data_IF_329843581152
#
_entry.id   IF_329843581152
#
_cell.length_a   1.000
_cell.length_b   1.000
_cell.length_c   1.000
_cell.angle_alpha   90.00
_cell.angle_beta   90.00
_cell.angle_gamma   90.00
#
_symmetry.space_group_name_H-M   'P 1'
#
loop_
_entity.id
_entity.type
_entity.pdbx_description
1 polymer ?
#
# COMPACT_ATOMS: atom_id res chain seq x y z
N UNK A 1 -16.99 -32.51 -4.43
CA UNK A 1 -16.15 -30.97 -3.90
C UNK A 1 -15.80 -30.26 -5.44
N UNK A 2 -15.79 -30.55 -6.67
CA UNK A 2 -15.20 -29.87 -8.05
C UNK A 2 -16.42 -29.10 -8.07
N UNK A 3 -17.70 -30.06 -8.70
CA UNK A 3 -18.78 -29.24 -8.92
C UNK A 3 -19.27 -27.93 -8.15
N UNK A 4 -19.34 -28.54 -6.60
CA UNK A 4 -19.94 -27.70 -5.74
C UNK A 4 -18.85 -26.07 -5.58
N UNK A 5 -17.73 -26.40 -6.07
CA UNK A 5 -16.52 -25.05 -6.32
C UNK A 5 -16.80 -24.59 -7.10
N UNK A 6 -17.10 -25.18 -8.44
CA UNK A 6 -17.37 -24.69 -9.86
C UNK A 6 -19.04 -23.54 -9.68
N UNK A 7 -20.21 -24.18 -8.80
CA UNK A 7 -21.28 -23.76 -8.43
C UNK A 7 -21.03 -21.90 -7.65
N UNK A 8 -20.36 -21.94 -7.20
CA UNK A 8 -19.67 -21.51 -6.26
C UNK A 8 -19.15 -20.06 -6.76
N UNK A 9 -18.76 -20.47 -7.91
CA UNK A 9 -17.18 -19.72 -8.62
C UNK A 9 -18.11 -19.07 -9.68
N UNK A 10 -19.11 -19.91 -10.29
CA UNK A 10 -20.14 -19.30 -11.07
C UNK A 10 -21.43 -17.90 -10.60
N UNK A 11 -21.60 -18.76 -9.03
CA UNK A 11 -22.90 -17.83 -8.52
C UNK A 11 -22.55 -16.40 -7.96
N UNK A 12 -20.76 -16.58 -7.40
CA UNK A 12 -19.88 -15.65 -7.00
C UNK A 12 -19.51 -14.37 -8.13
N UNK A 13 -19.24 -15.14 -9.56
CA UNK A 13 -19.17 -14.21 -10.79
C UNK A 13 -20.30 -13.56 -11.36
N UNK A 14 -21.46 -14.12 -10.97
CA UNK A 14 -22.66 -13.65 -11.51
C UNK A 14 -23.06 -12.84 -10.74
N UNK A 15 -22.66 -12.86 -9.39
CA UNK A 15 -23.43 -11.64 -8.37
C UNK A 15 -22.34 -10.64 -8.07
N UNK A 16 -21.51 -10.98 -8.46
CA UNK A 16 -20.17 -9.81 -8.03
C UNK A 16 -20.07 -9.03 -9.12
N UNK A 17 -20.12 -9.89 -10.34
CA UNK A 17 -19.57 -9.14 -12.17
C UNK A 17 -20.29 -8.01 -12.23
N UNK A 18 -21.87 -7.99 -12.09
CA UNK A 18 -22.63 -6.49 -12.60
C UNK A 18 -22.84 -5.48 -11.13
N UNK A 19 -22.18 -5.61 -10.22
CA UNK A 19 -22.18 -4.92 -8.74
C UNK A 19 -20.82 -4.15 -8.92
N UNK A 20 -19.86 -4.96 -9.21
CA UNK A 20 -18.31 -4.01 -9.22
C UNK A 20 -18.34 -3.29 -10.65
N UNK A 21 -18.95 -3.93 -11.68
CA UNK A 21 -19.25 -2.93 -12.89
C UNK A 21 -19.93 -1.68 -12.81
N UNK A 22 -21.17 -1.93 -12.31
CA UNK A 22 -21.69 -0.60 -11.85
C UNK A 22 -21.35 0.49 -10.92
N UNK A 23 -20.26 -0.38 -10.16
CA UNK A 23 -20.01 0.67 -9.14
C UNK A 23 -18.94 1.17 -9.70
N UNK A 24 -18.10 0.26 -10.74
CA UNK A 24 -16.99 1.29 -11.79
C UNK A 24 -17.36 2.45 -12.59
N UNK A 25 -18.71 1.92 -12.90
CA UNK A 25 -19.60 2.91 -13.93
C UNK A 25 -19.72 4.38 -13.43
N UNK A 26 -20.35 4.00 -12.22
CA UNK A 26 -20.53 5.15 -11.11
C UNK A 26 -19.46 6.11 -10.41
N UNK A 27 -18.33 5.61 -10.54
CA UNK A 27 -17.04 6.33 -10.27
C UNK A 27 -16.89 7.54 -11.29
N UNK A 28 -16.63 8.60 -11.30
CA UNK A 28 -16.20 9.36 -12.30
C UNK A 28 -14.58 9.73 -12.51
N UNK A 29 -13.95 9.10 -13.01
CA UNK A 29 -12.59 9.25 -13.19
C UNK A 29 -12.00 10.36 -13.71
N UNK A 30 -13.04 11.73 -14.02
CA UNK A 30 -12.44 12.70 -13.93
C UNK A 30 -12.32 13.71 -13.10
N UNK A 31 -13.39 13.40 -11.58
CA UNK A 31 -13.29 13.92 -10.60
C UNK A 31 -11.57 14.27 -10.02
N UNK A 32 -11.46 15.70 -9.33
CA UNK A 32 -10.61 16.25 -8.72
C UNK A 32 -9.86 15.28 -7.22
N UNK A 33 -10.63 15.01 -6.97
CA UNK A 33 -10.27 13.98 -5.72
C UNK A 33 -9.56 12.62 -6.41
N UNK A 34 -10.16 12.28 -6.69
CA UNK A 34 -9.59 10.45 -7.50
C UNK A 34 -8.52 10.90 -8.11
N UNK A 35 -8.13 11.97 -9.23
CA UNK A 35 -7.19 11.92 -9.81
C UNK A 35 -6.01 12.90 -9.06
N UNK A 36 -6.31 13.42 -7.94
CA UNK A 36 -5.76 13.72 -6.88
C UNK A 36 -5.05 13.04 -5.86
N UNK A 37 -5.77 11.90 -5.86
CA UNK A 37 -5.39 11.00 -4.90
C UNK A 37 -4.52 9.80 -5.65
N UNK A 38 -5.24 9.42 -6.81
CA UNK A 38 -4.36 8.56 -7.72
C UNK A 38 -2.69 9.40 -7.84
N UNK A 39 -2.65 10.73 -8.30
CA UNK A 39 -1.44 11.63 -8.18
C UNK A 39 -0.85 11.38 -7.09
N UNK A 40 -0.98 11.19 -6.05
CA UNK A 40 -0.49 11.23 -4.33
C UNK A 40 0.12 9.85 -4.76
N UNK A 41 -0.39 8.44 -5.24
CA UNK A 41 -0.06 7.46 -5.06
C UNK A 41 1.10 7.27 -6.03
N UNK A 42 0.94 7.76 -7.38
CA UNK A 42 2.48 8.18 -7.79
C UNK A 42 3.95 8.55 -7.56
N UNK A 43 3.14 9.83 -7.10
CA UNK A 43 4.48 10.80 -5.78
C UNK A 43 5.16 9.82 -5.16
N UNK A 44 3.90 9.03 -4.26
CA UNK A 44 4.77 8.09 -3.28
C UNK A 44 5.52 6.81 -4.03
N UNK A 45 5.03 6.40 -4.63
CA UNK A 45 5.86 5.30 -5.17
C UNK A 45 6.96 6.10 -5.94
N UNK A 46 6.96 6.97 -6.24
CA UNK A 46 7.93 7.74 -7.10
C UNK A 46 9.12 7.67 -5.91
N UNK A 47 8.76 8.38 -4.69
CA UNK A 47 9.56 8.81 -3.70
C UNK A 47 10.15 7.57 -3.38
N UNK A 48 9.39 6.40 -3.00
CA UNK A 48 9.87 5.14 -2.91
C UNK A 48 11.26 4.87 -3.33
N UNK A 49 11.07 4.91 -4.88
CA UNK A 49 11.62 4.22 -6.21
C UNK A 49 13.31 4.80 -5.73
N UNK A 50 13.07 6.52 -5.40
CA UNK A 50 14.12 7.18 -5.48
C UNK A 50 15.14 7.16 -4.06
N UNK A 51 13.99 6.80 -3.27
CA UNK A 51 14.54 6.68 -1.60
C UNK A 51 15.61 5.17 -1.31
N UNK A 52 14.94 4.17 -2.47
CA UNK A 52 15.43 3.14 -2.00
C UNK A 52 16.73 2.92 -1.13
N UNK A 53 18.03 3.31 -1.33
CA UNK A 53 19.07 3.02 -0.80
C UNK A 53 19.38 4.07 0.76
N UNK A 54 18.16 4.65 0.85
CA UNK A 54 18.31 5.70 2.07
C UNK A 54 17.32 4.93 3.40
N UNK A 55 17.94 4.32 3.90
CA UNK A 55 17.11 3.95 5.16
C UNK A 55 16.39 4.43 6.22
N UNK A 56 16.71 5.23 6.43
CA UNK A 56 16.02 6.51 7.53
C UNK A 56 15.09 6.97 6.49
N UNK A 57 15.38 7.57 5.21
CA UNK A 57 14.17 7.90 4.62
C UNK A 57 13.14 7.00 4.07
N UNK A 58 13.74 5.76 4.03
CA UNK A 58 12.49 4.33 3.51
C UNK A 58 11.95 4.32 5.43
N UNK A 59 12.49 4.37 6.63
CA UNK A 59 11.65 4.20 7.98
C UNK A 59 10.57 5.18 8.40
N UNK A 60 10.94 6.70 7.40
CA UNK A 60 9.92 7.82 8.03
C UNK A 60 8.84 7.53 6.56
N UNK A 61 9.55 7.32 5.68
CA UNK A 61 8.15 7.22 4.96
C UNK A 61 6.86 5.71 5.29
N UNK A 62 7.42 4.75 5.95
CA UNK A 62 7.00 3.22 6.18
C UNK A 62 6.23 3.94 7.74
N UNK A 63 6.86 4.76 8.73
CA UNK A 63 6.16 5.32 9.40
C UNK A 63 4.29 6.03 9.25
N UNK A 64 4.94 7.24 7.68
CA UNK A 64 4.04 7.69 7.25
C UNK A 64 2.62 6.74 6.41
N UNK A 65 3.29 6.21 6.27
CA UNK A 65 2.37 5.25 5.89
C UNK A 65 0.99 4.45 6.84
N UNK A 66 1.81 3.96 7.37
CA UNK A 66 0.86 3.85 9.08
C UNK A 66 0.11 4.87 9.47
N UNK A 67 0.56 5.87 9.63
CA UNK A 67 -0.12 6.82 10.17
C UNK A 67 -1.15 7.46 9.43
N UNK A 68 -0.92 7.25 8.07
CA UNK A 68 -2.04 7.37 6.81
C UNK A 68 -3.21 6.09 6.65
N UNK A 69 -2.74 4.97 7.47
CA UNK A 69 -3.45 4.07 7.24
C UNK A 69 -4.38 4.03 8.68
N UNK A 70 -4.29 4.15 9.86
CA UNK A 70 -4.55 4.51 11.17
C UNK A 70 -5.53 5.39 10.48
N UNK A 71 -5.35 6.89 10.29
CA UNK A 71 -5.79 8.09 9.71
C UNK A 71 -7.54 7.35 8.94
N UNK A 72 -7.23 6.25 8.14
CA UNK A 72 -8.36 6.17 6.94
C UNK A 72 -9.79 6.28 7.68
N UNK A 73 -9.87 5.69 8.60
CA UNK A 73 -11.19 5.29 9.31
C UNK A 73 -11.91 6.96 9.93
N UNK A 74 -11.32 7.48 10.41
CA UNK A 74 -10.90 8.95 10.90
C UNK A 74 -11.57 9.81 9.75
N UNK A 75 -10.91 9.92 8.46
CA UNK A 75 -10.67 10.72 7.26
C UNK A 75 -12.36 10.31 6.27
N UNK A 76 -12.21 9.01 6.61
CA UNK A 76 -13.41 8.48 6.45
C UNK A 76 -14.82 8.88 6.34
N UNK A 77 -15.05 8.84 7.80
CA UNK A 77 -16.08 9.22 8.86
C UNK A 77 -16.19 10.45 8.55
N UNK A 78 -15.27 11.53 8.79
CA UNK A 78 -15.23 13.14 8.29
C UNK A 78 -15.49 13.48 6.90
N UNK A 79 -14.96 13.37 6.35
CA UNK A 79 -15.63 13.19 4.46
C UNK A 79 -16.48 12.89 4.39
N UNK A 80 -17.59 11.92 4.71
CA UNK A 80 -18.98 11.62 4.62
C UNK A 80 -19.48 12.52 5.17
N UNK A 81 -19.66 13.51 6.27
CA UNK A 81 -20.17 14.34 6.79
C UNK A 81 -20.51 15.64 6.18
N UNK A 82 -18.47 15.76 5.57
CA UNK A 82 -18.77 17.17 5.09
C UNK A 82 -18.27 17.10 3.38
N UNK A 83 -18.73 16.05 2.37
CA UNK A 83 -18.62 15.53 1.26
C UNK A 83 -18.58 16.43 0.26
N UNK A 84 -19.40 17.46 0.56
CA UNK A 84 -19.19 18.78 -0.37
C UNK A 84 -18.42 19.43 -0.33
N UNK A 85 -16.93 19.32 0.42
CA UNK A 85 -16.04 20.13 0.48
C UNK A 85 -14.64 19.42 -0.56
N UNK A 86 -14.88 18.43 -0.10
CA UNK A 86 -13.72 16.96 -0.30
C UNK A 86 -14.22 16.68 -2.12
N UNK A 87 -15.43 16.57 -2.26
CA UNK A 87 -16.46 15.18 -3.39
C UNK A 87 -17.14 16.50 -4.30
N UNK A 88 -17.46 16.01 -5.64
CA UNK A 88 -18.73 16.56 -6.07
C UNK A 88 -19.75 15.63 -6.17
N UNK A 89 -19.46 14.50 -5.27
CA UNK A 89 -20.61 13.30 -4.92
C UNK A 89 -20.27 12.37 -3.91
N UNK A 90 -21.70 11.80 -3.51
CA UNK A 90 -21.02 11.15 -1.79
C UNK A 90 -20.16 9.54 -2.15
N UNK A 91 -18.66 9.88 -2.17
CA UNK A 91 -18.00 8.51 -2.06
C UNK A 91 -18.25 7.89 -0.98
N UNK A 92 -17.69 8.69 0.15
CA UNK A 92 -17.54 8.31 1.46
C UNK A 92 -18.83 7.38 2.17
N UNK A 93 -18.45 6.06 2.76
CA UNK A 93 -19.61 5.24 2.80
C UNK A 93 -19.29 4.75 4.15
N UNK A 94 -20.15 3.85 4.76
CA UNK A 94 -20.52 3.52 6.42
C UNK A 94 -19.22 2.61 6.48
N UNK A 95 -18.74 1.48 5.27
CA UNK A 95 -18.23 0.45 5.18
C UNK A 95 -16.64 0.65 4.25
N UNK A 96 -16.60 2.01 4.38
CA UNK A 96 -15.18 2.41 3.77
C UNK A 96 -15.11 2.02 2.50
N UNK A 97 -15.78 1.58 1.88
CA UNK A 97 -15.43 0.86 0.28
C UNK A 97 -14.62 1.62 -0.58
N UNK A 98 -14.97 3.03 -0.65
CA UNK A 98 -13.98 3.75 -1.28
C UNK A 98 -12.80 4.35 -1.10
N UNK A 99 -12.73 4.30 0.32
CA UNK A 99 -11.12 4.69 0.78
C UNK A 99 -10.73 3.61 1.04
N UNK A 100 -11.53 2.35 0.81
CA UNK A 100 -10.38 0.85 0.77
C UNK A 100 -9.83 0.98 -0.59
N UNK A 101 -10.54 1.38 -1.72
CA UNK A 101 -9.82 1.11 -2.72
C UNK A 101 -9.16 1.65 -3.19
N UNK A 102 -9.13 3.67 -3.23
CA UNK A 102 -8.66 3.98 -3.50
C UNK A 102 -7.38 4.88 -2.85
N UNK A 103 -7.81 4.46 -1.39
CA UNK A 103 -6.52 5.28 -0.39
C UNK A 103 -5.79 4.45 0.60
N UNK A 104 -6.55 3.20 1.03
CA UNK A 104 -5.93 2.37 1.63
C UNK A 104 -5.42 1.40 1.34
N UNK A 105 -5.92 0.72 0.09
CA UNK A 105 -5.54 -0.48 -0.73
C UNK A 105 -4.04 0.10 -1.32
N UNK A 106 -3.73 0.53 -2.45
CA UNK A 106 -2.78 1.43 -2.55
C UNK A 106 -1.56 1.60 -1.78
N UNK A 107 -1.94 2.38 -0.17
CA UNK A 107 -0.96 2.42 0.93
C UNK A 107 -0.58 1.01 1.06
N UNK A 108 -1.27 0.30 1.39
CA UNK A 108 -1.16 -1.43 1.69
C UNK A 108 -0.29 -1.94 0.92
N UNK A 109 -0.60 -1.85 -0.46
CA UNK A 109 0.60 -2.53 -0.83
C UNK A 109 1.87 -1.51 -1.50
N UNK A 110 1.60 -0.55 -1.46
CA UNK A 110 3.46 0.38 -1.20
C UNK A 110 3.65 -0.32 0.50
N UNK A 111 3.37 0.10 1.26
CA UNK A 111 3.72 -0.77 2.57
C UNK A 111 4.33 -2.37 2.67
N UNK A 112 3.32 -3.07 1.74
CA UNK A 112 4.27 -4.07 1.53
C UNK A 112 4.97 -4.39 0.77
N UNK A 113 4.90 -3.74 -0.53
CA UNK A 113 6.79 -4.07 -1.15
C UNK A 113 7.79 -3.08 -0.69
N UNK A 114 7.34 -2.24 0.05
CA UNK A 114 8.40 -1.52 0.78
C UNK A 114 8.85 -2.48 2.26
N UNK A 115 8.05 -3.31 2.54
CA UNK A 115 8.96 -4.35 3.78
C UNK A 115 9.76 -5.41 2.64
N UNK A 116 9.27 -5.89 1.78
CA UNK A 116 9.97 -6.66 1.08
C UNK A 116 11.13 -6.41 1.08
N UNK A 117 11.50 -5.18 0.45
CA UNK A 117 12.48 -4.17 0.25
C UNK A 117 13.24 -4.12 1.30
N UNK A 118 13.05 -3.81 2.48
CA UNK A 118 13.37 -3.67 3.72
C UNK A 118 14.00 -4.58 4.39
N UNK A 119 13.40 -5.77 4.00
CA UNK A 119 13.68 -7.51 4.73
C UNK A 119 15.06 -8.00 3.41
N UNK A 120 15.11 -7.61 2.07
CA UNK A 120 16.12 -8.17 1.32
C UNK A 120 17.57 -7.04 2.06
N UNK A 121 17.42 -6.10 2.12
CA UNK A 121 18.39 -4.72 2.48
C UNK A 121 18.80 -5.32 4.00
N UNK A 122 18.34 -5.63 4.86
CA UNK A 122 18.42 -5.88 6.24
C UNK A 122 19.56 -7.55 6.14
N UNK A 123 19.12 -8.44 5.03
CA UNK A 123 19.45 -9.91 4.86
C UNK A 123 21.04 -9.21 4.56
N UNK A 124 21.10 -9.05 3.40
CA UNK A 124 22.48 -8.12 2.59
C UNK A 124 23.14 -7.47 3.53
N UNK A 125 22.88 -6.51 4.31
CA UNK A 125 23.25 -6.07 5.72
C UNK A 125 23.74 -6.97 6.13
N UNK A 126 23.30 -7.98 7.25
CA UNK A 126 23.46 -9.04 8.20
C UNK A 126 24.65 -9.59 7.51
N UNK A 127 24.87 -9.90 6.46
CA UNK A 127 25.78 -10.74 5.23
C UNK A 127 27.04 -9.98 5.30
N UNK A 128 27.30 -8.86 5.03
CA UNK A 128 28.17 -7.83 5.07
C UNK A 128 29.39 -7.47 6.09
N UNK A 129 27.93 -7.64 7.38
CA UNK A 129 28.76 -7.59 8.60
C UNK A 129 29.47 -8.94 9.08
N UNK A 130 28.62 -9.75 8.83
CA UNK A 130 29.28 -11.52 8.80
C UNK A 130 30.92 -11.61 8.29
N UNK A 131 30.76 -11.13 6.90
CA UNK A 131 31.88 -11.19 6.04
C UNK A 131 32.86 -10.46 6.33
N UNK A 132 32.48 -8.89 6.88
CA UNK A 132 33.44 -7.48 7.46
C UNK A 132 34.03 -8.85 8.95
N UNK A 133 33.24 -9.50 9.73
CA UNK A 133 33.86 -9.65 11.13
C UNK A 133 34.93 -11.44 10.92
N UNK A 134 33.91 -11.83 10.02
CA UNK A 134 35.13 -13.06 9.39
C UNK A 134 36.75 -12.63 8.93
N UNK A 135 36.56 -11.54 7.99
CA UNK A 135 38.12 -11.50 7.46
C UNK A 135 38.96 -10.49 8.36
N UNK A 136 38.23 -10.16 9.68
CA UNK A 136 38.84 -9.64 11.08
C UNK A 136 39.55 -10.79 11.51
N UNK A 137 39.23 -11.60 11.94
CA UNK A 137 39.26 -12.82 12.71
C UNK A 137 40.64 -13.41 12.00
N UNK A 138 40.60 -13.55 10.62
CA UNK A 138 41.45 -14.19 9.90
C UNK A 138 42.98 -13.29 9.78
N UNK A 139 42.83 -11.76 9.66
CA UNK A 139 43.98 -11.37 10.14
C UNK A 139 44.45 -11.30 11.45
N UNK A 140 43.62 -11.22 12.63
CA UNK A 140 43.98 -11.35 13.93
C UNK A 140 45.25 -12.87 14.44
N UNK A 141 44.52 -13.92 13.54
CA UNK A 141 44.80 -15.31 13.37
C UNK A 141 46.37 -15.40 12.65
N UNK A 142 46.19 -14.54 11.65
CA UNK A 142 47.70 -14.58 10.71
C UNK A 142 48.82 -13.76 11.47
N UNK A 143 48.34 -12.68 12.40
CA UNK A 143 49.52 -11.88 12.95
C UNK A 143 49.67 -12.67 14.05
N UNK A 144 49.54 -13.74 15.03
CA UNK A 144 50.16 -14.68 16.06
C UNK A 144 50.76 -15.70 15.40
#
# INVERSE_FOLDING_TARGET
MEAIASQIQRDLRAKYSHVMIKWYEAVDWTEPLIVGLLSFHVALFTAFWLTRKRLYTQFVLFALIITLLVLTEALNKWARTNWRLVASQRYFDEQGVFMGLFYAGPLLAAGFFQLMLSMKSMVDMVVIVKRAEYQQQLKVKKDL
#
